data_IF_257311093707
#
_entry.id   IF_257311093707
#
_cell.length_a   1.000
_cell.length_b   1.000
_cell.length_c   1.000
_cell.angle_alpha   90.00
_cell.angle_beta   90.00
_cell.angle_gamma   90.00
#
_symmetry.space_group_name_H-M   'P 1'
#
loop_
_entity.id
_entity.type
_entity.pdbx_description
1 polymer ?
#
# COMPACT_ATOMS: atom_id res chain seq x y z
N UNK A 1 -7.86 -7.62 -21.87
CA UNK A 1 -7.30 -9.07 -20.58
C UNK A 1 -6.44 -8.82 -20.45
N UNK A 2 -5.83 -8.93 -18.32
CA UNK A 2 -4.90 -8.65 -18.08
C UNK A 2 -4.68 -10.30 -17.72
N UNK A 3 -3.38 -11.29 -17.85
CA UNK A 3 -3.27 -12.65 -17.89
C UNK A 3 -2.82 -12.79 -16.47
N UNK A 4 -1.83 -11.68 -15.43
CA UNK A 4 -1.32 -11.63 -14.69
C UNK A 4 -1.78 -10.15 -13.98
N UNK A 5 -2.13 -10.27 -12.79
CA UNK A 5 -1.98 -8.40 -11.64
C UNK A 5 -0.91 -9.35 -10.37
N UNK A 6 -0.54 -8.21 -10.77
CA UNK A 6 0.56 -7.65 -8.76
C UNK A 6 0.06 -6.36 -8.81
N UNK A 7 -0.56 -6.20 -7.82
CA UNK A 7 -1.54 -5.17 -7.08
C UNK A 7 -0.85 -4.50 -5.38
N UNK A 8 -0.46 -3.55 -4.83
CA UNK A 8 -0.73 -3.37 -3.66
C UNK A 8 -1.03 -3.94 -2.55
N UNK A 9 -2.06 -4.26 -2.49
CA UNK A 9 -3.01 -4.92 -1.47
C UNK A 9 -3.88 -5.93 -2.02
N UNK A 10 -3.95 -6.61 -0.55
CA UNK A 10 -5.25 -7.59 -1.05
C UNK A 10 -7.04 -6.95 -1.25
N UNK A 11 -6.96 -5.92 -1.03
CA UNK A 11 -8.35 -5.91 -0.96
C UNK A 11 -8.73 -5.42 -2.62
N UNK A 12 -7.59 -5.17 -3.26
CA UNK A 12 -7.50 -4.98 -4.48
C UNK A 12 -8.15 -6.09 -5.47
N UNK A 13 -7.68 -7.15 -5.47
CA UNK A 13 -7.83 -8.51 -5.97
C UNK A 13 -8.72 -8.96 -5.61
N UNK A 14 -9.18 -8.77 -3.86
CA UNK A 14 -10.53 -9.36 -3.66
C UNK A 14 -11.51 -8.47 -4.47
N UNK A 15 -11.95 -7.33 -4.74
CA UNK A 15 -12.72 -6.79 -5.65
C UNK A 15 -13.10 -7.47 -7.25
N UNK A 16 -11.60 -8.10 -7.67
CA UNK A 16 -11.17 -8.61 -8.66
C UNK A 16 -12.47 -10.27 -8.49
N UNK A 17 -12.23 -10.58 -7.76
CA UNK A 17 -13.08 -12.21 -7.17
C UNK A 17 -14.35 -11.92 -7.06
N UNK A 18 -14.79 -10.63 -6.03
CA UNK A 18 -16.29 -10.42 -5.57
C UNK A 18 -16.95 -9.82 -6.66
N UNK A 19 -16.64 -8.91 -7.39
CA UNK A 19 -17.24 -8.10 -8.48
C UNK A 19 -17.35 -8.54 -9.54
N UNK A 20 -16.06 -9.45 -9.99
CA UNK A 20 -15.76 -9.56 -11.41
C UNK A 20 -15.70 -11.14 -11.95
N UNK A 21 -15.53 -11.89 -10.71
CA UNK A 21 -15.17 -13.09 -10.98
C UNK A 21 -14.14 -13.74 -11.80
N UNK A 22 -12.72 -12.94 -11.74
CA UNK A 22 -11.95 -12.80 -13.04
C UNK A 22 -10.72 -13.56 -11.83
N UNK A 23 -10.65 -13.83 -10.62
CA UNK A 23 -10.00 -14.45 -10.18
C UNK A 23 -10.31 -15.56 -8.92
N UNK A 24 -10.29 -16.56 -8.95
CA UNK A 24 -10.55 -17.22 -7.84
C UNK A 24 -10.73 -16.99 -6.38
N UNK A 25 -11.88 -17.68 -5.96
CA UNK A 25 -12.50 -16.72 -4.44
C UNK A 25 -11.10 -17.40 -3.05
N UNK A 26 -10.41 -18.60 -4.06
CA UNK A 26 -9.50 -18.69 -2.55
C UNK A 26 -8.40 -18.84 -2.97
N UNK A 27 -7.97 -17.23 -3.60
CA UNK A 27 -6.55 -16.69 -4.83
C UNK A 27 -5.31 -16.61 -3.69
N UNK A 28 -5.88 -16.31 -2.29
CA UNK A 28 -5.03 -15.76 -1.38
C UNK A 28 -4.08 -16.95 -0.75
N UNK A 29 -4.50 -18.11 -0.66
CA UNK A 29 -3.94 -19.45 -0.21
C UNK A 29 -3.60 -20.19 -1.50
N UNK A 30 -3.02 -19.68 -2.71
CA UNK A 30 -2.81 -20.24 -3.70
C UNK A 30 -1.05 -20.61 -3.84
N UNK A 31 -0.94 -19.63 -3.46
CA UNK A 31 0.70 -19.41 -3.08
C UNK A 31 1.18 -19.30 -2.37
N UNK A 32 2.64 -19.72 -1.72
CA UNK A 32 3.07 -18.99 -0.39
C UNK A 32 2.84 -18.06 -0.17
N UNK A 33 2.94 -17.79 1.23
CA UNK A 33 2.96 -16.44 2.28
C UNK A 33 1.92 -15.17 1.93
N UNK A 34 0.50 -16.06 1.83
CA UNK A 34 -0.83 -15.33 1.09
C UNK A 34 -0.70 -14.60 -0.02
N UNK A 35 -0.08 -14.99 -0.79
CA UNK A 35 0.23 -14.88 -2.19
C UNK A 35 0.84 -13.48 -2.66
N UNK A 36 1.76 -13.21 -1.13
CA UNK A 36 2.95 -12.42 -1.35
C UNK A 36 4.26 -12.60 -1.49
N UNK A 37 4.80 -12.44 -2.66
CA UNK A 37 6.26 -13.22 -2.57
C UNK A 37 7.56 -12.12 -2.06
N UNK A 38 7.31 -10.63 -1.82
CA UNK A 38 7.46 -9.77 -1.18
C UNK A 38 6.88 -8.91 0.10
N UNK A 39 7.19 -8.05 0.75
CA UNK A 39 6.68 -7.54 2.04
C UNK A 39 7.66 -5.91 1.96
N UNK A 40 6.87 -5.16 2.05
CA UNK A 40 7.53 -3.46 2.10
C UNK A 40 7.29 -2.81 3.18
N UNK A 41 8.15 -1.91 3.64
CA UNK A 41 7.71 -0.57 4.94
C UNK A 41 7.19 0.89 4.58
N UNK A 42 6.38 1.13 5.22
CA UNK A 42 5.84 2.55 5.58
C UNK A 42 6.92 3.34 5.83
N UNK A 43 7.71 3.93 5.00
CA UNK A 43 8.58 5.14 6.16
C UNK A 43 8.07 6.14 5.58
N UNK A 44 9.53 7.09 6.40
CA UNK A 44 9.73 8.70 5.80
C UNK A 44 10.31 9.43 5.18
N UNK A 45 10.06 9.73 3.98
CA UNK A 45 11.07 10.24 3.03
C UNK A 45 11.12 11.81 3.13
N UNK A 46 12.27 12.34 3.66
CA UNK A 46 12.54 13.80 4.31
C UNK A 46 13.29 14.47 2.89
N UNK A 47 13.23 16.05 3.05
CA UNK A 47 14.23 16.37 2.52
C UNK A 47 15.61 16.55 3.05
N UNK A 48 17.09 16.48 2.41
CA UNK A 48 18.15 16.50 2.73
C UNK A 48 18.64 17.60 3.85
N UNK A 49 18.99 16.94 5.03
CA UNK A 49 19.44 17.46 6.25
C UNK A 49 18.30 16.85 7.66
N UNK A 50 16.69 17.02 6.95
CA UNK A 50 15.95 16.49 7.71
C UNK A 50 15.54 18.37 8.30
N UNK A 51 15.32 19.08 8.03
CA UNK A 51 14.91 20.35 8.15
C UNK A 51 14.26 20.37 9.31
N UNK A 52 12.93 20.47 9.08
CA UNK A 52 11.83 19.96 9.92
C UNK A 52 12.30 19.06 11.34
N UNK A 53 13.33 18.51 11.48
CA UNK A 53 13.56 17.38 12.75
C UNK A 53 12.21 15.88 12.65
N UNK A 54 12.07 15.88 11.27
CA UNK A 54 10.83 14.74 11.56
C UNK A 54 11.59 13.19 12.17
N UNK A 55 11.00 12.51 13.14
CA UNK A 55 11.85 11.26 13.54
C UNK A 55 10.49 10.51 13.82
N UNK A 56 9.58 10.83 13.98
CA UNK A 56 8.36 9.95 13.94
C UNK A 56 6.86 10.71 13.61
N UNK A 57 5.76 9.57 14.29
CA UNK A 57 4.00 10.22 13.70
C UNK A 57 3.97 11.06 14.52
N UNK A 58 4.33 11.58 15.44
CA UNK A 58 3.78 13.09 16.07
C UNK A 58 4.47 13.98 15.28
N UNK A 59 5.58 13.74 14.62
CA UNK A 59 6.10 15.14 14.43
C UNK A 59 5.36 15.45 13.11
N UNK A 60 4.58 14.71 12.15
CA UNK A 60 3.70 15.07 11.24
C UNK A 60 2.47 15.57 11.26
N UNK A 61 2.42 16.45 12.88
CA UNK A 61 0.99 16.77 12.67
C UNK A 61 1.67 18.20 13.48
N UNK A 62 2.83 18.90 13.35
CA UNK A 62 3.31 19.94 14.22
C UNK A 62 3.36 21.11 13.06
N UNK A 63 2.72 22.26 13.94
CA UNK A 63 2.74 23.23 12.76
C UNK A 63 3.53 23.89 12.08
N UNK A 64 3.36 24.22 10.25
CA UNK A 64 4.36 24.17 9.65
C UNK A 64 5.16 22.71 8.72
N UNK A 65 5.00 21.44 9.08
CA UNK A 65 4.63 20.41 8.72
C UNK A 65 3.76 19.97 7.52
N UNK A 66 3.62 20.30 6.25
CA UNK A 66 2.90 19.57 5.25
C UNK A 66 3.50 18.09 4.19
N UNK A 67 2.42 17.16 4.65
CA UNK A 67 1.92 15.96 4.32
C UNK A 67 1.88 15.38 3.44
N UNK A 68 2.65 14.68 2.58
CA UNK A 68 2.37 14.27 1.15
C UNK A 68 1.84 13.06 1.38
N UNK A 69 0.82 12.86 0.91
CA UNK A 69 -0.23 11.47 1.05
C UNK A 69 -1.17 10.98 -0.40
N UNK A 70 -0.89 9.77 -0.41
CA UNK A 70 -1.91 9.63 -2.15
C UNK A 70 -3.18 9.89 -1.62
N UNK A 71 -3.82 10.12 -2.79
CA UNK A 71 -5.57 9.92 -2.32
C UNK A 71 -5.80 8.48 -1.94
N UNK A 72 -6.35 8.04 -0.28
CA UNK A 72 -7.25 7.12 -0.21
C UNK A 72 -8.28 6.56 -0.72
N UNK A 73 -9.60 7.53 -1.76
CA UNK A 73 -10.37 7.48 -1.95
C UNK A 73 -10.30 6.91 -3.73
N UNK A 74 -10.58 5.58 -4.16
CA UNK A 74 -10.98 5.11 -5.39
C UNK A 74 -11.76 4.27 -5.25
#
# INVERSE_FOLDING_TARGET
PADVITMNMATDINALADNGKLVPEDWVSRLPNNSAPFTSATVFIVRKGNPKAIKDWPDLIKDGVEVIVPNPKT
#
